data_IF_410948860152
#
_entry.id   IF_410948860152
#
_cell.length_a   1.000
_cell.length_b   1.000
_cell.length_c   1.000
_cell.angle_alpha   90.00
_cell.angle_beta   90.00
_cell.angle_gamma   90.00
#
_symmetry.space_group_name_H-M   'P 1'
#
loop_
_entity.id
_entity.type
_entity.pdbx_description
1 polymer ?
#
# COMPACT_ATOMS: atom_id res chain seq x y z
N UNK A 1 -25.99 -8.33 43.43
CA UNK A 1 -27.21 -9.07 42.92
C UNK A 1 -27.93 -7.79 42.27
N UNK A 2 -28.05 -7.54 41.55
CA UNK A 2 -29.14 -6.41 40.89
C UNK A 2 -29.24 -6.81 39.62
N UNK A 3 -30.24 -7.87 39.43
CA UNK A 3 -30.27 -8.45 38.09
C UNK A 3 -31.38 -9.44 38.01
N UNK A 4 -32.80 -9.27 38.57
CA UNK A 4 -33.75 -10.09 38.46
C UNK A 4 -34.70 -9.13 38.65
N UNK A 5 -35.18 -7.88 38.73
CA UNK A 5 -36.06 -7.09 38.43
C UNK A 5 -36.57 -6.28 37.44
N UNK A 6 -35.95 -6.81 36.43
CA UNK A 6 -35.99 -5.46 35.41
C UNK A 6 -36.82 -6.10 33.95
N UNK A 7 -37.09 -7.34 34.57
CA UNK A 7 -37.77 -8.73 33.60
C UNK A 7 -39.29 -8.26 33.58
N UNK A 8 -39.41 -8.24 35.00
CA UNK A 8 -41.11 -7.68 35.26
C UNK A 8 -41.85 -6.49 35.02
N UNK A 9 -40.94 -5.44 34.20
CA UNK A 9 -41.76 -4.20 34.23
C UNK A 9 -41.93 -4.19 32.76
N UNK A 10 -41.23 -5.11 31.68
CA UNK A 10 -41.73 -5.01 30.30
C UNK A 10 -42.86 -5.76 30.34
N UNK A 11 -43.53 -7.03 31.31
CA UNK A 11 -44.39 -7.50 30.81
C UNK A 11 -45.89 -6.73 31.34
N UNK A 12 -45.64 -5.97 32.43
CA UNK A 12 -47.13 -4.67 32.72
C UNK A 12 -47.09 -4.17 31.68
N UNK A 13 -46.34 -3.54 31.24
CA UNK A 13 -45.63 -2.47 29.75
C UNK A 13 -46.91 -3.13 28.67
N UNK A 14 -46.43 -4.19 28.26
CA UNK A 14 -47.29 -4.83 27.27
C UNK A 14 -49.41 -5.04 27.21
N UNK A 15 -49.53 -5.26 28.60
CA UNK A 15 -51.20 -4.89 28.92
C UNK A 15 -51.67 -4.10 28.84
N UNK A 16 -51.15 -2.85 28.37
CA UNK A 16 -51.69 -1.66 28.69
C UNK A 16 -51.62 -0.83 27.42
N UNK A 17 -51.43 -1.12 26.38
CA UNK A 17 -51.47 -0.66 24.90
C UNK A 17 -50.24 0.81 24.49
N UNK A 18 -49.28 0.49 25.58
CA UNK A 18 -48.39 1.69 25.42
C UNK A 18 -47.80 1.11 24.50
N UNK A 19 -47.55 2.37 23.55
CA UNK A 19 -46.32 1.96 22.56
C UNK A 19 -44.74 2.04 23.23
N UNK A 20 -43.65 1.17 23.36
CA UNK A 20 -42.48 1.46 23.79
C UNK A 20 -41.69 1.98 22.70
N UNK A 21 -41.45 3.49 23.35
CA UNK A 21 -40.15 4.00 22.67
C UNK A 21 -39.37 3.02 21.94
N UNK A 22 -39.18 2.89 20.94
CA UNK A 22 -38.23 2.35 20.18
C UNK A 22 -37.03 2.84 20.43
N UNK A 23 -36.01 2.52 20.87
CA UNK A 23 -35.01 3.46 21.25
C UNK A 23 -34.06 3.09 19.85
N UNK A 24 -34.08 3.93 18.90
CA UNK A 24 -32.95 4.41 18.40
C UNK A 24 -31.23 3.31 18.26
N UNK A 25 -31.55 2.47 17.88
CA UNK A 25 -29.62 2.11 18.04
C UNK A 25 -28.82 2.82 17.46
N UNK A 26 -28.27 3.47 18.50
CA UNK A 26 -27.22 4.59 18.02
C UNK A 26 -26.75 3.93 17.29
N UNK A 27 -26.13 5.19 15.98
CA UNK A 27 -25.53 4.29 14.23
C UNK A 27 -24.09 3.76 14.70
N UNK A 28 -24.07 2.94 13.94
CA UNK A 28 -23.06 1.77 14.76
C UNK A 28 -21.13 2.69 13.80
N UNK A 29 -20.47 2.56 14.46
CA UNK A 29 -19.23 3.78 14.49
C UNK A 29 -19.08 3.16 12.75
N UNK A 30 -18.75 4.59 12.41
CA UNK A 30 -17.99 3.93 10.96
C UNK A 30 -17.42 3.46 10.70
N UNK A 31 -16.66 2.21 9.69
CA UNK A 31 -15.84 1.93 9.74
C UNK A 31 -14.35 2.85 9.70
N UNK A 32 -13.53 2.50 10.38
CA UNK A 32 -11.95 3.20 10.30
C UNK A 32 -10.78 3.06 9.05
N UNK A 33 -10.62 3.73 8.02
CA UNK A 33 -9.37 3.32 7.68
C UNK A 33 -8.57 4.08 8.05
N UNK A 34 -7.03 3.82 6.79
CA UNK A 34 -5.79 4.34 7.29
C UNK A 34 -5.36 4.58 5.92
N UNK A 35 -4.93 5.90 5.10
CA UNK A 35 -4.28 6.36 4.09
C UNK A 35 -2.64 6.35 4.72
N UNK A 36 -1.74 5.24 3.60
CA UNK A 36 -1.01 5.40 3.64
C UNK A 36 -0.18 6.10 2.47
N UNK A 37 0.52 7.00 3.04
CA UNK A 37 1.41 7.86 1.52
C UNK A 37 2.48 7.25 1.60
N UNK A 38 3.25 6.64 0.25
CA UNK A 38 4.83 6.03 0.31
C UNK A 38 5.03 7.37 -0.87
N UNK A 39 6.30 7.68 -0.84
CA UNK A 39 7.47 8.34 -1.52
C UNK A 39 8.11 7.77 -2.51
N UNK A 40 7.18 7.21 -3.78
CA UNK A 40 8.14 6.32 -4.77
C UNK A 40 7.73 6.48 -5.92
N UNK A 41 8.78 7.24 -6.20
CA UNK A 41 9.55 7.94 -7.60
C UNK A 41 10.40 7.15 -8.35
N UNK A 42 9.55 6.46 -9.73
CA UNK A 42 10.24 5.56 -10.55
C UNK A 42 10.08 7.28 -12.03
N UNK A 43 11.55 7.00 -12.45
CA UNK A 43 11.91 8.21 -13.30
C UNK A 43 12.23 6.74 -15.11
N UNK A 44 11.87 6.61 -15.71
CA UNK A 44 11.83 6.04 -16.78
C UNK A 44 12.59 7.31 -17.91
N UNK A 45 13.91 6.96 -17.88
CA UNK A 45 14.32 7.86 -19.08
C UNK A 45 14.38 6.96 -20.35
N UNK A 46 14.08 7.22 -21.99
CA UNK A 46 14.19 6.23 -22.59
C UNK A 46 15.10 6.82 -23.93
N UNK A 47 16.31 7.59 -23.31
CA UNK A 47 17.35 7.85 -24.23
C UNK A 47 18.30 7.34 -23.68
N UNK A 48 18.82 6.24 -23.61
CA UNK A 48 20.68 6.13 -24.16
C UNK A 48 20.55 4.29 -25.12
N UNK A 49 20.36 4.57 -26.15
CA UNK A 49 20.83 3.65 -27.24
C UNK A 49 22.51 4.08 -27.36
N UNK A 50 22.93 2.74 -26.16
CA UNK A 50 24.35 2.52 -25.92
C UNK A 50 24.72 1.71 -25.59
N UNK A 51 25.73 1.02 -26.87
CA UNK A 51 26.63 -0.21 -26.65
C UNK A 51 27.62 -0.63 -26.09
N UNK A 52 27.69 -1.38 -24.82
CA UNK A 52 29.13 -1.68 -24.30
C UNK A 52 28.97 -2.80 -23.66
N UNK A 53 29.71 -3.94 -23.34
CA UNK A 53 29.60 -4.61 -22.57
C UNK A 53 30.73 -4.62 -21.51
N UNK A 54 29.85 -5.08 -19.90
CA UNK A 54 31.02 -5.15 -19.03
C UNK A 54 30.66 -3.79 -17.75
N UNK A 55 30.31 -3.86 -16.60
CA UNK A 55 29.83 -3.44 -15.83
C UNK A 55 28.60 -2.41 -16.02
N UNK A 56 27.67 -2.47 -15.02
CA UNK A 56 26.50 -1.79 -15.38
C UNK A 56 25.98 -1.27 -13.59
N UNK A 57 26.61 -0.71 -13.03
CA UNK A 57 26.17 0.18 -12.12
C UNK A 57 25.06 1.11 -12.62
N UNK A 58 23.77 1.21 -10.96
CA UNK A 58 22.56 2.16 -11.32
C UNK A 58 22.56 2.56 -10.06
N UNK A 59 22.66 3.98 -9.95
CA UNK A 59 22.70 5.32 -9.06
C UNK A 59 21.31 5.47 -9.02
N UNK A 60 20.82 5.52 -7.64
CA UNK A 60 19.39 6.31 -7.73
C UNK A 60 19.55 7.75 -7.72
N UNK A 61 19.24 8.59 -8.77
CA UNK A 61 18.90 9.55 -8.53
C UNK A 61 17.52 10.58 -8.59
N UNK A 62 17.79 11.69 -7.61
CA UNK A 62 17.08 12.38 -7.21
C UNK A 62 15.59 13.06 -7.48
N UNK A 63 14.94 11.70 -6.84
CA UNK A 63 13.59 11.82 -6.16
C UNK A 63 13.05 13.10 -4.72
N UNK A 64 12.26 14.12 -5.36
CA UNK A 64 12.00 14.98 -4.55
C UNK A 64 11.66 14.78 -3.25
N UNK A 65 12.05 15.10 -2.92
CA UNK A 65 11.67 15.30 -0.67
C UNK A 65 9.92 15.56 -0.82
N UNK A 66 8.75 15.10 -0.47
CA UNK A 66 7.65 15.79 -0.22
C UNK A 66 7.73 16.66 1.13
N UNK A 67 7.04 18.18 0.84
CA UNK A 67 7.34 19.20 1.71
C UNK A 67 5.96 19.68 2.19
N UNK A 68 4.80 19.22 1.61
CA UNK A 68 3.35 19.30 1.71
C UNK A 68 2.62 18.07 1.60
N UNK A 69 1.72 17.72 2.11
CA UNK A 69 0.71 16.94 2.33
C UNK A 69 -0.64 17.36 2.72
N UNK A 70 -1.71 16.99 1.82
CA UNK A 70 -2.94 17.03 2.27
C UNK A 70 -3.99 16.00 1.55
N UNK A 71 -4.92 15.69 2.99
CA UNK A 71 -6.37 14.94 2.52
C UNK A 71 -7.64 15.50 3.16
N UNK A 72 -8.49 15.54 2.09
CA UNK A 72 -9.55 16.56 2.51
C UNK A 72 -10.91 15.34 2.27
N UNK A 73 -11.82 15.40 2.35
CA UNK A 73 -12.91 14.16 2.03
C UNK A 73 -13.36 14.97 0.67
N UNK A 74 -13.68 14.00 -0.02
CA UNK A 74 -14.08 14.94 -1.84
C UNK A 74 -15.16 15.51 -1.66
N UNK A 75 -16.19 15.42 -0.62
CA UNK A 75 -17.25 16.12 -0.53
C UNK A 75 -16.75 17.64 0.00
N UNK A 76 -15.38 18.19 0.16
CA UNK A 76 -14.74 19.00 0.47
C UNK A 76 -14.34 20.13 -0.33
N UNK A 77 -14.96 21.26 -0.61
CA UNK A 77 -14.73 22.55 -1.49
C UNK A 77 -12.95 23.13 -0.81
N UNK A 78 -12.44 22.28 -0.11
CA UNK A 78 -11.10 23.31 0.77
C UNK A 78 -10.15 21.96 1.07
N UNK A 79 -8.76 21.78 0.86
CA UNK A 79 -8.39 20.96 1.25
C UNK A 79 -7.68 20.77 3.24
N UNK A 80 -8.42 22.16 3.49
CA UNK A 80 -7.91 21.90 5.12
C UNK A 80 -5.69 22.33 5.50
N UNK A 81 -6.12 21.57 6.54
CA UNK A 81 -4.31 22.10 7.32
C UNK A 81 -3.45 20.86 6.82
N UNK A 82 -2.33 21.32 6.36
CA UNK A 82 -1.45 20.37 5.97
C UNK A 82 -0.55 19.44 7.14
N UNK A 83 -0.97 18.01 6.45
CA UNK A 83 -0.91 16.87 7.30
C UNK A 83 0.97 16.61 8.06
N UNK A 84 2.21 17.35 7.26
CA UNK A 84 2.75 17.31 7.90
C UNK A 84 3.32 18.37 8.88
N UNK A 85 2.46 19.34 9.33
CA UNK A 85 2.43 19.96 10.32
C UNK A 85 3.77 21.33 9.58
N UNK A 86 4.63 21.30 10.66
CA UNK A 86 5.59 22.58 10.47
C UNK A 86 6.72 22.09 8.89
N UNK A 87 7.53 23.03 8.33
CA UNK A 87 8.63 23.35 6.98
C UNK A 87 9.33 22.28 7.39
N UNK A 88 9.48 21.11 8.78
CA UNK A 88 10.55 20.62 9.05
C UNK A 88 10.53 18.72 9.19
N UNK A 89 8.69 18.97 8.73
CA UNK A 89 8.65 17.33 8.29
C UNK A 89 8.45 17.00 6.81
N UNK A 90 8.99 16.44 6.48
CA UNK A 90 9.25 16.24 5.07
C UNK A 90 9.32 14.23 5.16
N UNK A 91 8.27 14.15 4.23
CA UNK A 91 9.27 12.54 3.86
C UNK A 91 9.81 12.40 2.50
N UNK A 92 11.06 12.14 3.29
CA UNK A 92 12.65 11.78 2.65
C UNK A 92 11.69 10.42 1.34
N UNK A 93 12.80 10.35 0.51
CA UNK A 93 12.56 9.20 -0.59
C UNK A 93 12.96 7.88 0.27
N UNK A 94 11.99 7.40 -0.04
CA UNK A 94 11.71 6.04 0.72
C UNK A 94 11.15 5.48 1.69
N UNK A 95 10.69 7.09 2.68
CA UNK A 95 10.20 6.46 3.63
C UNK A 95 8.59 6.66 3.27
N UNK A 96 7.52 6.38 4.56
CA UNK A 96 6.50 6.11 4.55
C UNK A 96 5.81 6.60 5.17
N UNK A 97 4.72 7.43 5.27
CA UNK A 97 3.94 8.13 6.50
C UNK A 97 2.29 7.75 6.57
N UNK A 98 1.69 7.46 7.81
CA UNK A 98 0.74 6.84 8.02
C UNK A 98 -0.49 8.23 8.41
N UNK A 99 -1.43 8.12 7.71
CA UNK A 99 -2.46 9.24 8.41
C UNK A 99 -3.79 7.94 8.89
N UNK A 100 -4.46 7.99 9.72
CA UNK A 100 -5.82 7.67 10.36
C UNK A 100 -6.82 8.41 9.41
N UNK A 101 -7.88 7.89 8.78
CA UNK A 101 -9.04 8.60 7.97
C UNK A 101 -10.00 7.19 8.51
N UNK A 102 -11.48 8.76 8.66
CA UNK A 102 -12.81 7.71 8.52
C UNK A 102 -12.90 7.40 6.88
N UNK A 103 -13.51 5.71 7.30
CA UNK A 103 -14.00 5.29 5.30
C UNK A 103 -14.82 6.22 4.95
N UNK A 104 -14.47 6.32 3.59
CA UNK A 104 -15.34 7.34 2.47
C UNK A 104 -14.28 7.17 1.39
N UNK A 105 -14.64 8.78 0.57
CA UNK A 105 -13.85 8.96 -0.42
C UNK A 105 -13.31 10.57 -0.07
N UNK A 106 -11.82 10.44 -0.40
CA UNK A 106 -10.70 11.81 -0.46
C UNK A 106 -10.09 12.09 -1.21
N UNK A 107 -10.33 13.32 -1.51
CA UNK A 107 -9.21 13.94 -2.65
C UNK A 107 -7.59 14.04 -1.50
N UNK A 108 -6.61 13.73 -2.30
CA UNK A 108 -5.06 13.84 -1.60
C UNK A 108 -4.19 14.64 -2.33
N UNK A 109 -3.75 15.71 -2.10
CA UNK A 109 -2.50 16.36 -2.85
C UNK A 109 -1.29 16.60 -1.90
N UNK A 110 -0.15 16.30 -2.93
CA UNK A 110 1.25 16.47 -2.43
C UNK A 110 1.94 17.17 -3.24
N UNK A 111 2.68 17.98 -2.11
CA UNK A 111 3.46 19.09 -3.09
C UNK A 111 4.86 18.74 -2.84
N UNK A 112 6.00 18.76 -3.63
CA UNK A 112 7.15 17.97 -3.41
C UNK A 112 8.03 19.03 -3.84
N UNK A 113 9.46 19.30 -2.97
CA UNK A 113 10.63 20.45 -3.32
C UNK A 113 10.87 21.48 -4.34
N UNK A 114 10.35 20.58 -5.25
CA UNK A 114 10.48 21.91 -6.48
C UNK A 114 8.98 22.45 -6.72
N UNK A 115 7.89 22.09 -5.60
CA UNK A 115 6.55 22.82 -6.24
C UNK A 115 5.77 22.53 -6.66
N UNK A 116 6.22 21.13 -7.32
CA UNK A 116 5.05 19.93 -7.99
C UNK A 116 3.72 19.30 -7.26
N UNK A 117 2.98 19.48 -7.97
CA UNK A 117 1.77 19.42 -7.09
C UNK A 117 1.35 17.99 -7.60
N UNK A 118 0.82 17.09 -7.13
CA UNK A 118 0.60 15.87 -7.84
C UNK A 118 -1.00 15.24 -6.39
N UNK A 119 -1.84 15.79 -7.83
CA UNK A 119 -3.47 15.40 -6.64
C UNK A 119 -3.99 14.06 -7.39
N UNK A 120 -4.62 13.55 -6.52
CA UNK A 120 -5.19 12.35 -6.44
C UNK A 120 -6.93 12.43 -6.09
N UNK A 121 -7.70 12.42 -6.99
CA UNK A 121 -9.27 13.22 -6.62
C UNK A 121 -10.02 11.90 -6.49
N UNK A 122 -11.01 11.86 -5.33
CA UNK A 122 -12.14 10.79 -5.18
C UNK A 122 -11.69 9.16 -4.66
N UNK A 123 -10.43 9.30 -3.85
CA UNK A 123 -10.42 8.02 -3.67
C UNK A 123 -10.49 7.21 -2.61
N UNK A 124 -11.58 6.12 -3.00
CA UNK A 124 -12.39 5.11 -2.00
C UNK A 124 -11.48 4.81 -1.06
N UNK A 125 -11.82 4.82 0.11
CA UNK A 125 -10.89 4.67 1.48
C UNK A 125 -11.75 3.34 2.29
N UNK A 126 -11.53 2.26 2.60
CA UNK A 126 -12.56 1.50 3.26
C UNK A 126 -11.30 0.75 3.84
N UNK A 127 -10.23 0.77 4.14
CA UNK A 127 -9.17 0.38 4.82
C UNK A 127 -7.72 0.78 4.81
N UNK A 128 -6.78 -0.23 4.25
CA UNK A 128 -5.12 0.12 4.33
C UNK A 128 -5.62 0.62 2.61
N UNK A 129 -5.13 2.07 1.96
CA UNK A 129 -4.72 2.43 0.93
C UNK A 129 -3.42 2.97 1.09
N UNK A 130 -2.33 2.04 -0.33
CA UNK A 130 -0.85 3.13 -0.43
C UNK A 130 -1.11 3.40 -2.04
N UNK A 131 -0.58 4.94 -1.82
CA UNK A 131 -0.33 5.55 -2.93
C UNK A 131 1.07 5.60 -3.22
N UNK A 132 1.40 5.59 -3.97
CA UNK A 132 2.67 5.59 -4.75
C UNK A 132 3.10 6.43 -5.61
N UNK A 133 3.46 7.76 -5.48
CA UNK A 133 3.73 8.76 -6.20
C UNK A 133 4.67 9.13 -7.01
N UNK A 134 4.71 8.72 -8.56
CA UNK A 134 5.47 8.83 -9.53
C UNK A 134 5.49 10.33 -10.06
N UNK A 135 6.47 10.82 -11.21
CA UNK A 135 6.96 11.97 -11.90
C UNK A 135 5.21 12.40 -12.64
N UNK A 136 5.29 10.42 -13.30
CA UNK A 136 4.07 10.45 -14.31
C UNK A 136 2.48 11.17 -13.72
N UNK A 137 2.31 10.87 -12.61
CA UNK A 137 1.47 10.96 -11.39
C UNK A 137 1.26 12.52 -11.26
N UNK A 138 2.30 13.27 -11.88
CA UNK A 138 2.16 15.02 -11.74
C UNK A 138 0.96 15.77 -12.58
N UNK A 139 0.56 16.21 -11.49
CA UNK A 139 -0.59 17.54 -11.57
C UNK A 139 -2.41 16.44 -11.42
N UNK A 140 -3.37 16.74 -12.27
CA UNK A 140 -4.34 16.40 -11.72
C UNK A 140 -5.26 15.60 -11.99
N UNK A 141 -5.51 14.25 -11.19
CA UNK A 141 -5.86 12.95 -11.78
C UNK A 141 -7.20 12.20 -11.07
N UNK A 142 -7.89 11.80 -11.39
CA UNK A 142 -9.43 11.06 -10.66
C UNK A 142 -9.29 9.80 -10.35
N UNK A 143 -9.50 9.20 -9.60
CA UNK A 143 -9.24 7.71 -9.15
C UNK A 143 -10.08 6.70 -9.81
N UNK A 144 -10.86 7.33 -10.74
CA UNK A 144 -11.80 6.79 -11.59
C UNK A 144 -10.81 6.04 -12.67
N UNK A 145 -10.14 6.69 -13.18
CA UNK A 145 -9.03 7.13 -14.23
C UNK A 145 -8.33 6.07 -14.53
N UNK A 146 -7.53 6.23 -12.75
CA UNK A 146 -6.79 4.93 -12.44
C UNK A 146 -7.66 3.14 -12.90
N UNK A 147 -9.03 3.54 -12.52
CA UNK A 147 -9.61 2.27 -12.63
C UNK A 147 -10.03 1.66 -13.94
N UNK A 148 -9.77 2.16 -14.65
CA UNK A 148 -9.83 2.43 -16.18
C UNK A 148 -8.81 1.82 -16.80
N UNK A 149 -7.58 2.60 -16.05
CA UNK A 149 -6.27 1.74 -16.66
C UNK A 149 -5.73 0.48 -16.17
N UNK A 150 -6.90 0.30 -14.70
CA UNK A 150 -6.17 -0.80 -14.38
C UNK A 150 -7.19 -2.10 -14.44
N UNK A 151 -8.28 -1.26 -14.93
CA UNK A 151 -9.20 -2.71 -15.37
C UNK A 151 -9.93 -2.99 -13.77
N UNK A 152 -11.30 -2.81 -13.74
CA UNK A 152 -11.77 -2.41 -12.18
C UNK A 152 -12.45 -3.50 -11.18
N UNK A 153 -11.62 -4.95 -11.97
CA UNK A 153 -11.36 -5.82 -10.97
C UNK A 153 -9.92 -6.22 -10.71
N UNK A 154 -8.99 -5.37 -10.49
CA UNK A 154 -7.79 -5.57 -10.21
C UNK A 154 -7.33 -5.25 -8.88
N UNK A 155 -6.29 -5.06 -8.11
CA UNK A 155 -5.81 -4.50 -6.75
C UNK A 155 -4.55 -4.46 -6.89
N UNK A 156 -3.58 -3.77 -6.05
CA UNK A 156 -2.28 -4.19 -6.56
C UNK A 156 -1.38 -4.75 -5.47
N UNK A 157 -0.17 -5.56 -5.62
CA UNK A 157 0.65 -6.16 -4.43
C UNK A 157 1.41 -5.16 -4.57
N UNK A 158 1.90 -4.81 -3.58
CA UNK A 158 3.22 -4.16 -3.24
C UNK A 158 4.08 -4.91 -2.22
N UNK A 159 5.58 -5.24 -2.54
CA UNK A 159 6.46 -5.82 -2.05
C UNK A 159 7.34 -5.05 -1.92
N UNK A 160 7.26 -4.94 -0.62
CA UNK A 160 9.24 -3.96 0.37
C UNK A 160 9.67 -5.04 0.68
N UNK A 161 11.16 -5.18 0.45
CA UNK A 161 11.92 -5.89 0.74
C UNK A 161 12.70 -5.12 2.08
N UNK A 162 12.49 -5.56 3.60
CA UNK A 162 13.08 -4.81 4.62
C UNK A 162 14.19 -5.60 4.92
N UNK A 163 15.51 -5.16 5.09
CA UNK A 163 16.59 -5.55 5.84
C UNK A 163 16.19 -5.72 7.32
N UNK A 164 16.59 -6.32 8.44
CA UNK A 164 16.39 -6.63 9.59
C UNK A 164 17.59 -5.62 10.50
N UNK A 165 17.08 -4.41 10.80
CA UNK A 165 17.24 -3.17 10.90
C UNK A 165 18.93 -3.70 11.96
N UNK A 166 19.05 -4.46 12.61
CA UNK A 166 20.08 -5.10 13.25
C UNK A 166 21.57 -5.46 12.82
N UNK A 167 21.23 -5.39 11.17
CA UNK A 167 22.72 -6.19 10.56
C UNK A 167 23.14 -4.60 10.54
N UNK A 168 24.64 -4.75 10.61
CA UNK A 168 25.73 -3.03 10.76
C UNK A 168 25.48 -2.82 9.32
N UNK A 169 25.27 -1.44 9.82
CA UNK A 169 25.19 0.33 8.80
C UNK A 169 25.42 0.07 7.47
N UNK A 170 25.93 -1.15 6.88
CA UNK A 170 26.66 -1.33 5.56
C UNK A 170 25.81 -2.23 4.88
N UNK A 171 24.92 -2.90 5.11
CA UNK A 171 24.57 -3.82 4.04
C UNK A 171 23.56 -3.70 3.35
N UNK A 172 23.43 -2.50 2.16
CA UNK A 172 22.92 -2.04 1.00
C UNK A 172 23.35 -3.24 0.09
N UNK A 173 23.05 -4.12 0.40
CA UNK A 173 23.10 -5.09 -1.34
C UNK A 173 21.63 -5.20 -1.70
N UNK A 174 21.78 -5.04 -2.49
CA UNK A 174 20.50 -4.99 -3.35
C UNK A 174 20.52 -6.48 -4.76
N UNK A 175 19.23 -7.39 -4.39
CA UNK A 175 19.53 -8.37 -4.84
C UNK A 175 19.13 -8.37 -6.35
N UNK A 176 19.61 -8.07 -7.34
CA UNK A 176 20.17 -7.87 -8.52
C UNK A 176 19.01 -9.04 -9.45
N UNK A 177 18.71 -10.06 -8.66
CA UNK A 177 18.15 -11.19 -9.37
C UNK A 177 16.66 -11.42 -8.26
N UNK A 178 15.51 -10.94 -8.39
CA UNK A 178 14.57 -11.15 -7.66
C UNK A 178 13.48 -11.75 -8.76
N UNK A 179 12.79 -12.79 -8.45
CA UNK A 179 11.90 -13.60 -9.25
C UNK A 179 10.57 -13.94 -7.86
N UNK A 180 9.37 -12.68 -8.60
CA UNK A 180 8.23 -12.80 -8.10
C UNK A 180 7.18 -13.83 -8.87
N UNK A 181 6.65 -14.09 -8.08
CA UNK A 181 5.60 -15.41 -8.52
C UNK A 181 4.36 -14.53 -7.66
N UNK A 182 2.96 -14.93 -8.36
CA UNK A 182 1.84 -14.89 -7.63
C UNK A 182 1.07 -15.69 -8.01
N UNK A 183 -0.10 -16.86 -8.29
CA UNK A 183 -1.27 -17.81 -8.32
C UNK A 183 -1.97 -17.73 -7.43
N UNK A 184 -3.33 -17.57 -7.94
CA UNK A 184 -4.71 -18.08 -6.68
C UNK A 184 -4.36 -19.07 -5.81
N UNK A 185 -4.54 -18.96 -4.64
CA UNK A 185 -4.18 -20.02 -3.68
C UNK A 185 -4.96 -21.66 -4.02
N UNK A 186 -5.67 -21.21 -5.06
CA UNK A 186 -6.89 -22.92 -5.62
C UNK A 186 -5.67 -23.44 -6.58
N UNK A 187 -4.65 -22.80 -7.14
CA UNK A 187 -3.75 -23.15 -8.19
C UNK A 187 -2.84 -24.24 -7.20
N UNK A 188 -2.76 -25.32 -8.18
CA UNK A 188 -1.62 -26.30 -8.05
C UNK A 188 -0.38 -25.85 -8.33
N UNK A 189 0.41 -24.86 -8.94
CA UNK A 189 0.90 -24.78 -10.03
C UNK A 189 1.26 -22.89 -9.38
N UNK A 190 2.66 -22.84 -9.09
CA UNK A 190 2.97 -21.16 -9.22
C UNK A 190 2.69 -20.80 -10.38
N UNK A 191 2.00 -19.37 -10.54
CA UNK A 191 1.78 -18.84 -11.66
C UNK A 191 2.80 -18.26 -12.85
N UNK A 192 2.80 -18.08 -13.98
CA UNK A 192 3.45 -17.38 -14.27
C UNK A 192 4.62 -16.20 -13.22
N UNK A 193 5.81 -16.43 -14.18
CA UNK A 193 6.58 -15.51 -13.82
C UNK A 193 6.17 -13.91 -14.05
N UNK A 194 6.08 -12.95 -13.11
CA UNK A 194 5.19 -11.86 -13.06
C UNK A 194 5.96 -10.55 -13.84
N UNK A 195 7.30 -10.89 -14.24
CA UNK A 195 7.83 -9.99 -14.10
C UNK A 195 9.67 -10.21 -15.01
N UNK A 196 9.52 -10.20 -16.28
CA UNK A 196 10.43 -10.64 -17.34
C UNK A 196 11.25 -9.24 -17.91
N UNK A 197 12.50 -8.76 -17.78
CA UNK A 197 13.54 -9.60 -16.84
C UNK A 197 13.60 -9.45 -15.28
N UNK A 198 14.47 -10.08 -14.99
CA UNK A 198 14.67 -9.75 -13.22
C UNK A 198 14.93 -8.50 -13.11
N UNK A 199 13.94 -8.34 -11.85
CA UNK A 199 13.70 -6.88 -10.52
C UNK A 199 14.56 -7.00 -9.57
N UNK A 200 15.38 -6.28 -9.88
CA UNK A 200 15.84 -5.80 -9.15
C UNK A 200 15.15 -4.70 -7.75
N UNK A 201 15.19 -5.53 -6.59
CA UNK A 201 14.46 -4.74 -5.79
C UNK A 201 15.13 -4.25 -4.70
N UNK A 202 14.91 -2.76 -4.57
CA UNK A 202 16.08 -2.35 -3.87
C UNK A 202 14.85 -1.99 -2.32
N UNK A 203 16.09 -1.79 -1.48
CA UNK A 203 15.32 -1.64 -0.30
C UNK A 203 14.37 -0.37 0.09
N UNK A 204 14.22 0.07 -0.52
CA UNK A 204 13.36 1.86 -0.63
C UNK A 204 12.84 1.98 -1.43
N UNK A 205 12.36 0.75 -2.21
CA UNK A 205 10.85 0.80 -3.41
C UNK A 205 10.53 -0.26 -3.47
N UNK A 206 9.06 -0.23 -3.07
CA UNK A 206 8.22 -1.64 -3.47
C UNK A 206 8.22 -1.58 -5.07
N UNK A 207 8.07 -2.97 -4.88
CA UNK A 207 7.62 -3.39 -6.15
C UNK A 207 6.07 -3.62 -5.99
N UNK A 208 5.70 -3.49 -7.48
CA UNK A 208 4.00 -3.50 -7.78
C UNK A 208 3.35 -4.19 -8.53
N UNK A 209 2.45 -5.04 -8.38
CA UNK A 209 2.17 -5.83 -9.28
C UNK A 209 0.53 -5.74 -9.39
N UNK A 210 -0.29 -6.37 -10.07
CA UNK A 210 -1.81 -6.15 -10.03
C UNK A 210 -1.98 -7.36 -10.19
N UNK A 211 -3.44 -8.07 -9.38
CA UNK A 211 -3.71 -9.08 -9.54
C UNK A 211 -5.56 -9.21 -9.36
N UNK A 212 -6.39 -9.71 -9.75
CA UNK A 212 -7.85 -9.91 -9.78
C UNK A 212 -8.12 -9.94 -7.92
N UNK A 213 -8.86 -8.25 -7.64
CA UNK A 213 -9.36 -8.00 -6.64
C UNK A 213 -10.09 -9.17 -5.86
N UNK A 214 -10.48 -9.18 -4.65
CA UNK A 214 -11.80 -10.55 -3.36
C UNK A 214 -11.08 -11.74 -4.29
N UNK A 215 -10.11 -12.06 -4.26
CA UNK A 215 -9.78 -13.63 -4.53
C UNK A 215 -8.42 -13.95 -3.52
N UNK A 216 -8.17 -15.04 -2.97
CA UNK A 216 -6.76 -15.66 -2.23
C UNK A 216 -5.44 -16.33 -3.24
N UNK A 217 -4.83 -16.02 -2.87
CA UNK A 217 -2.94 -15.50 -3.45
C UNK A 217 -1.83 -16.28 -2.30
N UNK A 218 -1.37 -17.28 -3.26
CA UNK A 218 0.20 -17.63 -2.89
C UNK A 218 0.98 -16.68 -3.31
N UNK A 219 2.12 -16.00 -2.72
CA UNK A 219 2.98 -15.28 -3.47
C UNK A 219 3.93 -15.59 -3.19
N UNK A 220 4.94 -15.76 -3.59
CA UNK A 220 6.56 -16.10 -3.86
C UNK A 220 7.73 -15.38 -4.39
N UNK A 221 8.27 -15.14 -3.26
CA UNK A 221 9.50 -14.00 -3.90
C UNK A 221 10.81 -14.87 -4.18
N UNK A 222 11.71 -14.93 -4.89
CA UNK A 222 13.30 -16.32 -4.86
C UNK A 222 13.91 -15.28 -4.97
N UNK A 223 14.91 -15.17 -4.53
CA UNK A 223 16.30 -13.98 -4.61
C UNK A 223 17.35 -14.78 -5.33
N UNK A 224 17.93 -14.65 -6.21
CA UNK A 224 19.23 -15.52 -6.12
C UNK A 224 20.42 -14.48 -5.68
N UNK A 225 21.18 -14.94 -4.46
CA UNK A 225 22.46 -14.44 -4.17
C UNK A 225 23.87 -14.33 -5.13
N UNK A 226 24.23 -13.27 -5.49
CA UNK A 226 24.70 -13.36 -6.22
C UNK A 226 26.54 -12.46 -5.48
N UNK A 227 26.33 -12.87 -4.17
CA UNK A 227 27.52 -13.13 -3.38
C UNK A 227 28.37 -12.61 -2.16
N UNK A 228 27.27 -13.30 -1.16
CA UNK A 228 27.65 -13.67 0.07
C UNK A 228 26.64 -14.42 0.64
N UNK A 229 26.07 -15.72 0.45
CA UNK A 229 25.26 -16.65 1.09
C UNK A 229 25.52 -17.39 0.51
N UNK A 230 26.60 -18.26 0.15
CA UNK A 230 26.58 -20.28 0.10
C UNK A 230 25.94 -20.34 -1.89
N UNK A 231 25.79 -19.16 -2.58
CA UNK A 231 25.01 -19.72 -3.77
C UNK A 231 23.68 -20.57 -3.75
N UNK A 232 23.14 -20.24 -2.61
CA UNK A 232 21.99 -20.56 -2.34
C UNK A 232 20.90 -20.01 -3.28
N UNK A 233 19.32 -20.20 -3.66
CA UNK A 233 18.22 -19.57 -3.33
C UNK A 233 17.36 -19.10 -2.42
N UNK A 234 17.03 -18.30 -2.27
CA UNK A 234 16.64 -18.20 -0.71
C UNK A 234 14.87 -17.45 -1.31
N UNK A 235 14.00 -18.76 -1.01
CA UNK A 235 12.66 -18.47 -1.19
C UNK A 235 11.96 -17.80 0.04
N UNK A 236 10.62 -16.78 -0.28
CA UNK A 236 9.85 -16.18 0.77
C UNK A 236 8.39 -16.67 0.23
N UNK A 237 7.61 -17.36 0.99
CA UNK A 237 6.66 -17.61 0.33
C UNK A 237 5.37 -17.36 1.61
N UNK A 238 3.98 -16.37 1.02
CA UNK A 238 2.86 -15.85 1.69
C UNK A 238 1.96 -17.15 0.78
N UNK A 239 1.25 -17.89 1.58
CA UNK A 239 0.04 -18.74 1.12
C UNK A 239 -1.28 -18.14 1.97
N UNK A 240 -2.43 -17.90 0.69
CA UNK A 240 -3.71 -17.63 1.00
C UNK A 240 -4.27 -16.34 1.40
N UNK A 241 -3.28 -15.32 1.06
CA UNK A 241 -3.21 -13.82 0.92
C UNK A 241 -4.38 -13.66 0.24
N UNK A 242 -5.59 -12.97 0.99
CA UNK A 242 -6.66 -12.19 0.62
C UNK A 242 -6.11 -10.48 -0.05
N UNK A 243 -6.32 -10.70 -1.39
CA UNK A 243 -6.01 -9.40 -2.11
C UNK A 243 -7.60 -9.13 -2.02
N UNK A 244 -7.97 -7.51 -1.25
CA UNK A 244 -8.75 -6.82 -1.67
C UNK A 244 -9.12 -5.70 -2.71
N UNK A 245 -10.20 -4.92 -2.51
CA UNK A 245 -9.90 -4.10 -3.33
C UNK A 245 -8.69 -2.60 -3.11
N UNK A 246 -8.53 -2.52 -1.88
CA UNK A 246 -7.09 -1.86 -1.27
C UNK A 246 -5.79 -2.52 -1.67
N UNK A 247 -6.03 -3.70 -2.10
CA UNK A 247 -4.40 -4.45 -2.55
C UNK A 247 -4.30 -5.53 -1.28
N UNK A 248 -2.73 -5.30 -1.88
CA UNK A 248 -2.32 -6.27 -0.59
C UNK A 248 -0.57 -5.92 -0.34
N UNK A 249 -0.38 -5.53 0.14
CA UNK A 249 1.13 -4.82 0.92
C UNK A 249 1.89 -5.80 1.91
N UNK A 250 2.95 -6.11 1.60
CA UNK A 250 3.71 -7.25 2.48
C UNK A 250 5.70 -6.72 2.44
N UNK A 251 6.01 -6.77 3.68
CA UNK A 251 7.64 -6.35 4.00
C UNK A 251 7.46 -7.69 3.92
N UNK A 252 8.66 -7.89 3.29
CA UNK A 252 9.45 -9.30 2.53
C UNK A 252 10.70 -9.12 3.55
N UNK A 253 11.03 -10.29 4.21
CA UNK A 253 12.14 -9.69 5.43
C UNK A 253 12.93 -11.02 5.83
N UNK A 254 14.16 -10.99 5.69
CA UNK A 254 14.68 -12.47 6.13
C UNK A 254 13.95 -13.49 7.47
N UNK A 255 13.16 -12.75 7.81
CA UNK A 255 12.37 -13.73 8.85
C UNK A 255 10.59 -14.45 8.33
N UNK A 256 10.50 -14.25 7.04
CA UNK A 256 9.73 -14.73 6.43
C UNK A 256 10.36 -15.63 4.92
N UNK A 257 11.53 -16.01 5.32
CA UNK A 257 12.20 -16.73 4.69
C UNK A 257 12.06 -18.33 5.02
N UNK A 258 11.40 -19.20 3.77
CA UNK A 258 11.14 -20.34 4.38
C UNK A 258 12.45 -21.53 4.53
N UNK A 259 12.02 -22.61 5.54
CA UNK A 259 12.98 -23.24 6.37
C UNK A 259 13.26 -24.30 5.03
#
# INVERSE_FOLDING_TARGET
>A
MIGVNMIRILSALLALGLSVPVLAQAPGAAPSGTIKVSNILVSYDDQVQGNWPGQSRIISVNSPEIIELFISPASSGVWGEGLLGSKDRVIEPGHNQEFPVEGGNYDIMIVDDLNREYILYDLPVSGVVCWAVTLEYMGEHNYSEFEEYLGGDVAPVALLYSLDQNTDENSYWVWPETQVYCSLSSSTEWGERIDTPAISMWCDRPFVFYVPAGNRYDIRVESHDGAHFSGNEVTYTRFEVFVGAGGYYWIVSPRDMDD
#
